data_IF_170000734627
#
_entry.id   IF_170000734627
#
_cell.length_a   1.000
_cell.length_b   1.000
_cell.length_c   1.000
_cell.angle_alpha   90.00
_cell.angle_beta   90.00
_cell.angle_gamma   90.00
#
_symmetry.space_group_name_H-M   'P 1'
#
loop_
_entity.id
_entity.type
_entity.pdbx_description
1 polymer ?
#
# COMPACT_ATOMS: atom_id res chain seq x y z
N UNK A 1 11.27 14.58 20.93
CA UNK A 1 10.42 13.48 20.95
C UNK A 1 10.06 13.15 19.35
N UNK A 2 11.06 12.41 18.77
CA UNK A 2 11.28 12.31 17.64
C UNK A 2 9.96 11.04 17.34
N UNK A 3 8.67 11.49 16.73
CA UNK A 3 7.74 10.98 16.56
C UNK A 3 7.79 9.60 15.99
N UNK A 4 7.84 8.73 16.78
CA UNK A 4 7.37 7.02 16.42
C UNK A 4 6.98 6.41 14.79
N UNK A 5 5.96 7.44 14.60
CA UNK A 5 5.19 7.81 12.79
C UNK A 5 5.98 7.89 11.90
N UNK A 6 8.14 8.37 11.84
CA UNK A 6 8.95 7.51 10.89
C UNK A 6 9.36 6.15 10.39
N UNK A 7 8.74 5.29 11.02
CA UNK A 7 8.89 4.34 10.94
C UNK A 7 8.03 3.36 9.95
N UNK A 8 6.57 3.81 9.99
CA UNK A 8 5.86 3.07 9.53
C UNK A 8 5.33 4.13 8.30
N UNK A 9 4.49 2.71 7.19
CA UNK A 9 3.76 3.95 6.16
C UNK A 9 3.00 5.00 6.75
N UNK A 10 2.98 6.64 6.12
CA UNK A 10 1.90 7.17 7.02
C UNK A 10 0.69 6.38 6.84
N UNK A 11 -0.60 6.34 7.72
CA UNK A 11 -2.03 5.60 7.76
C UNK A 11 -2.75 5.87 6.79
N UNK A 12 -2.91 7.40 6.93
CA UNK A 12 -4.32 8.01 5.98
C UNK A 12 -3.51 7.32 3.99
N UNK A 13 -2.25 7.73 3.89
CA UNK A 13 -1.84 7.24 2.89
C UNK A 13 -2.01 6.16 2.64
N UNK A 14 -1.81 4.83 3.69
CA UNK A 14 -1.92 3.62 3.64
C UNK A 14 -3.79 3.30 3.08
N UNK A 15 -4.11 3.66 3.86
CA UNK A 15 -5.79 3.88 4.00
C UNK A 15 -6.34 4.08 2.30
N UNK A 16 -5.93 5.18 1.72
CA UNK A 16 -6.30 5.54 0.65
C UNK A 16 -5.61 4.53 -0.68
N UNK A 17 -5.01 4.01 -0.33
CA UNK A 17 -4.02 3.36 -1.03
C UNK A 17 -4.97 1.63 -0.96
N UNK A 18 -5.19 1.27 -0.06
CA UNK A 18 -5.52 -0.03 0.17
C UNK A 18 -7.02 0.29 -0.50
N UNK A 19 -7.49 1.04 -0.60
CA UNK A 19 -9.05 1.67 -0.71
C UNK A 19 -9.13 1.81 -2.37
N UNK A 20 -7.96 2.86 -3.05
CA UNK A 20 -8.08 2.85 -4.46
C UNK A 20 -7.41 1.30 -5.36
N UNK A 21 -6.66 0.04 -4.48
CA UNK A 21 -6.51 -1.37 -4.93
C UNK A 21 -7.90 -2.25 -5.19
N UNK A 22 -8.63 -1.90 -3.64
CA UNK A 22 -9.31 -2.47 -3.91
C UNK A 22 -10.97 -2.48 -4.48
N UNK A 23 -10.84 -1.37 -5.18
CA UNK A 23 -11.51 -0.98 -6.00
C UNK A 23 -11.27 -1.36 -7.51
N UNK A 24 -9.63 -1.89 -8.10
CA UNK A 24 -9.17 -2.78 -9.03
C UNK A 24 -8.59 -4.05 -8.61
N UNK A 25 -9.31 -4.90 -8.56
CA UNK A 25 -8.82 -6.28 -8.78
C UNK A 25 -7.79 -6.74 -9.18
N UNK A 26 -7.34 -5.93 -10.59
CA UNK A 26 -6.17 -6.70 -11.43
C UNK A 26 -5.59 -5.58 -11.43
N UNK A 27 -4.92 -4.79 -10.29
CA UNK A 27 -4.19 -3.78 -10.42
C UNK A 27 -3.96 -2.37 -10.44
N UNK A 28 -2.77 -1.05 -10.20
CA UNK A 28 -3.06 0.10 -10.22
C UNK A 28 -2.15 -0.12 -10.73
N UNK A 29 -1.65 0.64 -12.14
CA UNK A 29 -0.13 1.06 -12.69
C UNK A 29 0.08 1.90 -11.21
N UNK A 30 1.57 2.06 -10.85
CA UNK A 30 2.17 2.65 -10.45
C UNK A 30 2.20 4.32 -10.22
N UNK A 31 2.04 4.81 -11.69
CA UNK A 31 2.43 6.30 -12.03
C UNK A 31 0.91 6.83 -11.83
N UNK A 32 -0.24 5.93 -12.05
CA UNK A 32 -1.93 5.83 -12.23
C UNK A 32 -2.27 6.70 -10.63
N UNK A 33 -1.63 5.53 -9.73
CA UNK A 33 -1.32 5.48 -8.26
C UNK A 33 -0.89 6.94 -7.60
N UNK A 34 0.33 7.34 -8.17
CA UNK A 34 0.99 8.33 -7.95
C UNK A 34 -0.05 9.83 -8.35
N UNK A 35 -0.84 9.78 -9.11
CA UNK A 35 -1.81 10.86 -9.55
C UNK A 35 -2.76 10.65 -8.53
N UNK A 36 -3.74 9.12 -8.41
CA UNK A 36 -4.56 9.53 -7.34
C UNK A 36 -4.69 9.76 -6.48
N UNK A 37 -3.33 9.56 -5.64
CA UNK A 37 -2.90 9.49 -4.12
C UNK A 37 -2.58 10.84 -3.71
N UNK A 38 -2.46 11.66 -5.40
CA UNK A 38 -1.09 13.09 -4.92
C UNK A 38 0.23 13.00 -4.13
N UNK A 39 0.63 11.98 -4.63
CA UNK A 39 2.03 11.17 -3.78
C UNK A 39 3.10 11.55 -5.26
N UNK A 40 4.46 11.85 -4.72
CA UNK A 40 5.69 11.70 -5.37
C UNK A 40 5.90 9.92 -5.45
N UNK A 41 6.80 9.66 -6.47
CA UNK A 41 6.94 7.96 -7.21
C UNK A 41 7.50 7.70 -5.77
N UNK A 42 8.49 8.14 -5.14
CA UNK A 42 9.55 7.80 -3.97
C UNK A 42 9.01 7.76 -2.68
N UNK A 43 7.86 8.30 -2.58
CA UNK A 43 6.75 7.91 -1.58
C UNK A 43 6.01 6.93 -1.42
N UNK A 44 5.20 6.43 -2.88
CA UNK A 44 4.62 5.42 -3.07
C UNK A 44 5.38 4.39 -3.25
N UNK A 45 6.82 4.09 -3.34
CA UNK A 45 7.86 2.87 -3.59
C UNK A 45 8.09 2.99 -2.40
N UNK A 46 8.28 3.78 -1.00
CA UNK A 46 8.66 3.50 0.07
C UNK A 46 7.42 3.04 0.88
N UNK A 47 6.01 2.99 1.08
CA UNK A 47 4.95 3.14 1.29
C UNK A 47 5.06 1.08 0.56
N UNK A 48 4.83 0.85 -0.70
CA UNK A 48 4.86 -0.07 -1.53
C UNK A 48 5.70 -1.46 -0.76
N UNK A 49 7.05 -0.71 -0.42
CA UNK A 49 8.07 -1.76 0.06
C UNK A 49 7.49 -2.04 1.27
N UNK A 50 6.99 -0.82 2.80
CA UNK A 50 6.43 -1.13 3.65
C UNK A 50 5.08 -2.25 3.66
N UNK A 51 4.71 -2.31 3.34
CA UNK A 51 3.01 -3.05 2.86
C UNK A 51 3.18 -3.85 2.30
N UNK A 52 4.60 -4.31 1.79
CA UNK A 52 4.63 -5.59 0.85
C UNK A 52 5.48 -6.86 1.38
N UNK A 53 5.79 -7.84 1.21
CA UNK A 53 6.14 -8.99 1.85
C UNK A 53 8.03 -9.29 1.79
N UNK A 54 7.93 -7.14 1.29
CA UNK A 54 9.55 -7.34 1.98
C UNK A 54 10.08 -7.34 3.20
N UNK A 55 11.06 -8.31 3.36
CA UNK A 55 11.75 -8.24 4.80
C UNK A 55 12.39 -6.69 5.08
N UNK A 56 11.71 -6.35 6.25
CA UNK A 56 12.77 -4.92 6.35
C UNK A 56 12.92 -4.35 8.21
N UNK A 57 14.21 -4.52 8.29
CA UNK A 57 14.70 -4.73 9.42
C UNK A 57 14.56 -6.05 10.43
N UNK A 58 14.51 -7.29 9.50
CA UNK A 58 14.47 -8.53 9.85
C UNK A 58 13.13 -9.18 9.83
N UNK A 59 12.14 -8.22 9.73
CA UNK A 59 10.18 -8.85 10.10
C UNK A 59 9.52 -8.62 8.58
N UNK A 60 9.16 -9.49 8.40
CA UNK A 60 8.44 -9.76 6.54
C UNK A 60 7.50 -8.43 7.19
N UNK A 61 7.61 -7.70 5.82
CA UNK A 61 6.32 -6.97 6.16
C UNK A 61 4.94 -7.76 5.79
N UNK A 62 4.04 -6.55 6.19
CA UNK A 62 2.59 -7.74 6.10
C UNK A 62 2.21 -8.69 4.55
N UNK A 63 3.15 -8.08 3.89
CA UNK A 63 2.17 -9.42 2.66
C UNK A 63 1.14 -8.09 2.10
N UNK A 64 0.71 -7.03 2.14
CA UNK A 64 -0.93 -6.72 1.71
C UNK A 64 -0.66 -6.30 0.77
N UNK A 65 0.40 -5.93 -0.30
CA UNK A 65 0.64 -5.26 -1.39
C UNK A 65 1.43 -6.37 -2.15
N UNK A 66 1.13 -6.85 -3.43
CA UNK A 66 2.29 -7.47 -4.54
C UNK A 66 2.65 -6.05 -5.09
N UNK A 67 3.98 -5.82 -5.91
CA UNK A 67 4.05 -5.37 -7.24
C UNK A 67 4.56 -5.88 -8.02
N UNK A 68 3.98 -6.01 -9.25
CA UNK A 68 3.88 -7.12 -10.52
C UNK A 68 4.16 -6.15 -11.52
N UNK A 69 4.90 -6.77 -12.65
CA UNK A 69 5.60 -6.20 -14.08
C UNK A 69 5.39 -6.73 -14.81
N UNK A 70 4.40 -5.76 -15.63
CA UNK A 70 3.80 -6.17 -16.76
C UNK A 70 4.43 -5.23 -17.94
N UNK A 71 4.90 -5.84 -18.94
CA UNK A 71 5.58 -5.84 -20.08
C UNK A 71 6.52 -4.13 -19.60
N UNK A 72 6.20 -3.43 -19.93
CA UNK A 72 7.47 -1.62 -19.46
C UNK A 72 6.81 -1.36 -18.28
N UNK A 73 5.60 -1.70 -17.62
CA UNK A 73 4.96 -0.93 -16.15
C UNK A 73 4.83 -2.11 -15.14
N UNK A 74 4.84 -1.12 -14.21
CA UNK A 74 4.71 -1.69 -12.89
C UNK A 74 3.74 -1.30 -12.30
N UNK A 75 2.68 -2.88 -11.75
CA UNK A 75 1.41 -2.50 -11.42
C UNK A 75 1.08 -3.15 -9.68
N UNK A 76 0.68 -2.31 -8.82
CA UNK A 76 0.33 -2.61 -7.50
C UNK A 76 -0.88 -3.39 -7.56
N UNK A 77 -1.02 -4.77 -6.85
CA UNK A 77 -1.61 -4.88 -6.44
C UNK A 77 -2.55 -5.47 -5.05
N UNK A 78 -3.78 -5.84 -4.57
CA UNK A 78 -3.95 -6.10 -3.62
C UNK A 78 -4.07 -7.46 -3.22
N UNK A 79 -3.29 -8.01 -2.11
CA UNK A 79 -3.29 -9.21 -1.96
C UNK A 79 -4.83 -9.62 -1.01
N UNK A 80 -4.71 -11.36 -0.75
CA UNK A 80 -5.74 -11.37 -0.12
C UNK A 80 -5.27 -11.21 1.54
N UNK A 81 -4.29 -10.86 2.20
CA UNK A 81 -4.35 -10.42 3.58
C UNK A 81 -4.15 -8.72 3.05
N UNK A 82 -4.15 -7.83 2.34
CA UNK A 82 -4.17 -6.65 1.99
C UNK A 82 -6.05 -6.23 2.09
N UNK A 83 -6.44 -7.22 1.26
CA UNK A 83 -8.23 -7.26 1.57
C UNK A 83 -8.70 -7.32 2.95
N UNK A 84 -8.01 -8.73 3.40
CA UNK A 84 -8.40 -8.77 4.81
C UNK A 84 -8.14 -6.87 5.95
N UNK A 85 -6.98 -6.81 5.93
CA UNK A 85 -6.51 -5.34 6.52
C UNK A 85 -7.49 -4.10 5.88
N UNK A 86 -7.90 -4.20 4.84
CA UNK A 86 -8.67 -3.12 4.17
C UNK A 86 -10.24 -2.96 4.79
N UNK A 87 -11.14 -4.35 5.04
CA UNK A 87 -12.03 -4.72 5.76
C UNK A 87 -11.67 -4.31 7.10
N UNK A 88 -10.89 -4.59 8.05
CA UNK A 88 -10.79 -4.46 9.14
C UNK A 88 -10.69 -3.05 9.45
N UNK A 89 -10.07 -1.76 8.77
CA UNK A 89 -10.23 -0.94 8.52
C UNK A 89 -11.18 -0.18 8.81
N UNK A 90 -12.25 -0.14 7.42
CA UNK A 90 -13.50 0.20 7.24
C UNK A 90 -14.45 -0.50 8.35
N UNK A 91 -14.25 -1.46 9.50
CA UNK A 91 -14.87 -1.68 10.28
C UNK A 91 -14.53 -0.77 11.37
N UNK A 92 -13.40 -0.24 11.97
CA UNK A 92 -13.14 1.19 12.71
C UNK A 92 -13.98 2.51 12.37
N UNK A 93 -14.07 2.86 10.84
CA UNK A 93 -14.55 4.13 10.88
C UNK A 93 -16.26 4.60 10.81
N UNK A 94 -16.52 3.11 11.01
CA UNK A 94 -18.30 3.21 11.18
C UNK A 94 -18.74 2.64 12.71
N UNK A 95 -17.58 3.42 13.86
CA UNK A 95 -17.90 3.36 15.50
C UNK A 95 -17.61 4.34 15.86
#
# INVERSE_FOLDING_TARGET
MISERCLSADPQLTAQLLHALADAPEGVSLARLCKQLGVRMSVLLRTLAWLGSANLDGQPGPGWIRVEERSERQFAVLTPAGVDAHAQRGSLADG
#
